data_IF_739094051464
#
_entry.id   IF_739094051464
#
_cell.length_a   1.000
_cell.length_b   1.000
_cell.length_c   1.000
_cell.angle_alpha   90.00
_cell.angle_beta   90.00
_cell.angle_gamma   90.00
#
_symmetry.space_group_name_H-M   'P 1'
#
loop_
_entity.id
_entity.type
_entity.pdbx_description
1 polymer ?
#
# COMPACT_ATOMS: atom_id res chain seq x y z
N UNK A 1 -1.16 -14.45 -21.31
CA UNK A 1 -1.20 -13.11 -21.01
C UNK A 1 -2.20 -13.20 -19.99
N UNK A 2 -1.95 -12.33 -19.12
CA UNK A 2 -3.36 -11.81 -17.51
C UNK A 2 -3.67 -11.10 -18.07
N UNK A 3 -5.13 -11.18 -18.15
CA UNK A 3 -6.00 -10.02 -18.32
C UNK A 3 -6.75 -9.59 -17.19
N UNK A 4 -6.51 -9.43 -16.38
CA UNK A 4 -6.56 -8.66 -15.04
C UNK A 4 -5.77 -7.59 -14.18
N UNK A 5 -6.37 -6.94 -13.63
CA UNK A 5 -5.60 -5.73 -12.90
C UNK A 5 -4.77 -6.57 -11.95
N UNK A 6 -3.83 -5.18 -12.01
CA UNK A 6 -2.52 -6.34 -10.61
C UNK A 6 -3.12 -5.61 -9.27
N UNK A 7 -3.78 -4.18 -9.36
CA UNK A 7 -4.25 -3.54 -8.60
C UNK A 7 -5.46 -4.07 -7.77
N UNK A 8 -6.85 -4.10 -8.84
CA UNK A 8 -7.83 -5.05 -8.89
C UNK A 8 -7.97 -6.33 -9.10
N UNK A 9 -7.71 -7.73 -9.05
CA UNK A 9 -8.28 -8.58 -9.35
C UNK A 9 -9.73 -9.03 -10.13
N UNK A 10 -10.36 -8.55 -9.28
CA UNK A 10 -12.04 -8.26 -9.99
C UNK A 10 -12.23 -7.56 -11.12
N UNK A 11 -11.04 -6.57 -11.46
CA UNK A 11 -11.36 -5.80 -12.82
C UNK A 11 -10.83 -6.49 -14.12
N UNK A 12 -11.57 -6.75 -15.01
CA UNK A 12 -11.39 -7.19 -16.04
C UNK A 12 -10.24 -6.75 -17.50
N UNK A 13 -10.15 -4.87 -16.87
CA UNK A 13 -9.62 -4.12 -17.87
C UNK A 13 -8.74 -3.06 -17.02
N UNK A 14 -7.75 -3.00 -17.43
CA UNK A 14 -6.51 -2.01 -16.66
C UNK A 14 -6.80 -0.49 -16.85
N UNK A 15 -7.50 0.09 -15.51
CA UNK A 15 -7.59 1.35 -15.55
C UNK A 15 -6.51 2.20 -15.77
N UNK A 16 -6.86 3.73 -16.47
CA UNK A 16 -6.21 4.85 -16.71
C UNK A 16 -5.42 5.37 -15.70
N UNK A 17 -4.57 4.87 -15.34
CA UNK A 17 -3.52 5.59 -14.15
C UNK A 17 -2.36 6.06 -14.37
N UNK A 18 -1.81 7.10 -14.70
CA UNK A 18 -3.01 8.65 -14.16
C UNK A 18 -4.04 8.84 -14.75
N UNK A 19 -4.94 9.29 -14.20
CA UNK A 19 -5.70 10.35 -14.77
C UNK A 19 -5.60 11.09 -15.95
N UNK A 20 -6.10 11.20 -17.47
CA UNK A 20 -5.62 11.68 -18.23
C UNK A 20 -5.57 13.43 -17.71
N UNK A 21 -6.86 13.88 -17.27
CA UNK A 21 -7.41 15.17 -16.98
C UNK A 21 -6.34 16.22 -16.36
N UNK A 22 -4.79 15.15 -15.94
CA UNK A 22 -4.19 15.88 -15.39
C UNK A 22 -3.39 16.29 -16.69
N UNK A 23 -2.95 16.11 -17.51
CA UNK A 23 -2.72 16.93 -18.30
C UNK A 23 -3.53 17.94 -19.41
N UNK A 24 -4.04 17.98 -19.17
CA UNK A 24 -5.25 19.24 -19.80
C UNK A 24 -4.72 20.55 -19.45
N UNK A 25 -4.61 21.75 -19.77
CA UNK A 25 -4.32 22.98 -20.38
C UNK A 25 -4.93 24.13 -19.07
N UNK A 26 -6.33 23.91 -18.90
CA UNK A 26 -7.01 24.33 -17.62
C UNK A 26 -6.02 23.66 -15.85
N UNK A 27 -5.76 22.80 -16.15
CA UNK A 27 -5.64 21.55 -14.87
C UNK A 27 -3.64 22.44 -14.71
N UNK A 28 -3.06 22.42 -15.78
CA UNK A 28 -1.87 22.49 -15.43
C UNK A 28 -1.69 24.33 -15.64
N UNK A 29 -2.51 25.02 -15.89
CA UNK A 29 -2.34 26.29 -15.92
C UNK A 29 -2.86 26.57 -14.46
N UNK A 30 -4.11 26.04 -14.17
CA UNK A 30 -4.22 26.34 -12.70
C UNK A 30 -3.45 25.41 -11.38
N UNK A 31 -2.68 24.70 -11.91
CA UNK A 31 -1.15 24.31 -11.06
C UNK A 31 0.12 24.59 -11.30
N UNK A 32 0.15 25.70 -11.87
CA UNK A 32 1.01 26.29 -12.41
C UNK A 32 2.44 25.44 -13.49
N UNK A 33 2.08 24.54 -13.82
CA UNK A 33 3.04 23.34 -14.21
C UNK A 33 3.27 23.64 -15.77
N UNK A 34 4.25 24.01 -16.13
CA UNK A 34 4.80 23.61 -17.78
C UNK A 34 4.68 22.19 -18.25
N UNK A 35 4.64 21.47 -17.39
CA UNK A 35 5.27 19.93 -18.09
C UNK A 35 3.82 18.68 -17.96
N UNK A 36 3.60 17.74 -18.71
CA UNK A 36 2.78 17.01 -18.78
C UNK A 36 3.41 16.01 -17.37
N UNK A 37 1.92 15.53 -16.96
CA UNK A 37 2.29 14.44 -15.76
C UNK A 37 2.55 13.35 -16.37
N UNK A 38 3.56 12.40 -15.43
CA UNK A 38 3.76 11.07 -15.58
C UNK A 38 3.59 10.13 -14.08
N UNK A 39 2.57 9.37 -13.84
CA UNK A 39 2.88 8.78 -13.07
C UNK A 39 3.70 7.22 -12.48
N UNK A 40 4.91 7.35 -12.99
CA UNK A 40 6.00 6.58 -12.94
C UNK A 40 6.93 7.44 -13.54
N UNK A 41 8.15 7.12 -13.31
CA UNK A 41 9.50 7.42 -13.39
C UNK A 41 10.47 5.96 -13.58
N UNK A 42 10.11 6.07 -15.06
CA UNK A 42 11.49 4.77 -15.51
C UNK A 42 12.42 4.89 -15.00
N UNK A 43 13.23 6.00 -15.32
CA UNK A 43 14.53 5.82 -14.60
C UNK A 43 15.01 5.66 -13.06
N UNK A 44 14.22 6.09 -12.73
CA UNK A 44 13.82 6.11 -11.09
C UNK A 44 13.79 4.88 -10.63
N UNK A 45 13.03 4.20 -11.23
CA UNK A 45 12.52 2.69 -10.71
C UNK A 45 13.62 1.48 -11.44
N UNK A 46 14.73 1.79 -12.58
CA UNK A 46 15.20 0.90 -12.81
C UNK A 46 16.38 1.20 -11.71
N UNK A 47 16.76 2.74 -11.41
CA UNK A 47 17.96 2.78 -10.22
C UNK A 47 17.31 2.22 -8.93
N UNK A 48 16.28 2.06 -8.02
CA UNK A 48 16.11 1.51 -7.57
C UNK A 48 16.08 0.03 -7.33
N UNK A 49 15.88 -0.43 -8.67
CA UNK A 49 16.06 -2.10 -9.10
C UNK A 49 17.02 -2.51 -9.09
N UNK A 50 18.41 -1.65 -9.85
CA UNK A 50 19.81 -2.10 -9.93
C UNK A 50 20.52 -1.77 -8.99
N UNK A 51 20.26 -0.87 -7.90
CA UNK A 51 20.59 -1.01 -6.15
C UNK A 51 20.48 -1.67 -5.43
N UNK A 52 19.60 -2.44 -5.58
CA UNK A 52 18.84 -3.49 -5.14
C UNK A 52 18.33 -3.09 -3.27
N UNK A 53 17.50 -1.92 -3.86
CA UNK A 53 17.05 -1.31 -2.46
C UNK A 53 15.52 -1.92 -1.53
N UNK A 54 15.10 -2.63 -2.70
CA UNK A 54 13.62 -3.44 -2.79
C UNK A 54 14.05 -4.61 -1.59
N UNK A 55 15.35 -5.29 -1.69
CA UNK A 55 15.74 -6.46 -1.18
C UNK A 55 16.26 -6.13 0.55
N UNK A 56 17.22 -4.98 0.24
CA UNK A 56 18.03 -4.43 1.59
C UNK A 56 17.22 -4.43 2.68
N UNK A 57 15.74 -3.99 3.15
CA UNK A 57 15.00 -2.93 3.71
C UNK A 57 14.92 -3.29 4.85
N UNK A 58 15.64 -3.33 6.05
CA UNK A 58 15.10 -3.83 7.43
C UNK A 58 14.09 -2.81 7.94
N UNK A 59 12.58 -2.97 7.10
CA UNK A 59 11.69 -2.41 7.14
C UNK A 59 10.77 -3.33 8.29
N UNK A 60 10.71 -4.51 8.33
CA UNK A 60 9.99 -5.23 9.87
C UNK A 60 10.55 -4.93 11.35
N UNK A 61 11.68 -4.76 11.51
CA UNK A 61 13.09 -4.25 12.33
C UNK A 61 12.57 -2.62 12.77
N UNK A 62 12.41 -2.38 11.09
CA UNK A 62 12.08 -0.25 11.86
C UNK A 62 10.64 -0.16 12.36
N UNK A 63 9.70 -0.91 11.60
CA UNK A 63 8.29 -0.97 12.26
C UNK A 63 8.58 -1.66 13.67
N UNK A 64 9.00 -2.59 14.29
CA UNK A 64 8.99 -3.46 15.32
C UNK A 64 9.95 -2.07 16.63
N UNK A 65 11.01 -1.58 16.14
CA UNK A 65 11.69 -0.30 16.93
C UNK A 65 9.78 0.92 17.03
N UNK A 66 9.37 1.18 16.06
CA UNK A 66 8.29 2.32 16.45
C UNK A 66 7.26 1.68 17.49
N UNK A 67 7.20 0.70 17.26
CA UNK A 67 6.24 -0.02 18.61
C UNK A 67 6.46 -0.08 19.51
N UNK A 68 7.77 -0.18 19.67
CA UNK A 68 8.77 -0.59 20.89
C UNK A 68 9.03 0.97 21.34
N UNK A 69 8.92 2.50 20.72
CA UNK A 69 8.27 3.53 21.36
C UNK A 69 7.42 3.77 21.57
N UNK A 70 5.99 3.23 21.70
CA UNK A 70 5.00 3.47 21.87
C UNK A 70 4.24 4.76 20.50
N UNK A 71 4.35 4.59 19.26
CA UNK A 71 4.12 4.79 18.15
C UNK A 71 2.88 4.07 17.50
N UNK A 72 2.23 4.74 17.30
CA UNK A 72 0.61 3.42 16.68
C UNK A 72 1.24 3.59 15.20
N UNK A 73 1.34 2.12 14.74
CA UNK A 73 1.33 1.76 13.45
C UNK A 73 0.13 0.59 12.74
N UNK A 74 -0.36 1.49 11.88
CA UNK A 74 -1.80 0.74 10.89
C UNK A 74 -1.22 0.50 9.76
N UNK A 75 -1.43 -1.40 9.78
CA UNK A 75 -0.85 -1.64 8.45
C UNK A 75 -2.14 -2.37 7.46
N UNK A 76 -2.65 -1.46 6.15
CA UNK A 76 -4.17 -1.94 5.73
C UNK A 76 -3.74 -2.23 4.47
N UNK A 77 -4.42 -3.84 4.35
CA UNK A 77 -4.59 -4.34 2.94
C UNK A 77 -5.85 -3.91 1.95
N UNK A 78 -6.07 -3.70 1.18
CA UNK A 78 -7.41 -3.69 0.51
C UNK A 78 -7.40 -5.20 -0.21
N UNK A 79 -8.52 -5.51 0.16
CA UNK A 79 -8.80 -7.29 -0.45
C UNK A 79 -8.82 -8.03 -1.56
N UNK A 80 -8.63 -6.79 -2.44
CA UNK A 80 -8.79 -6.87 -3.76
C UNK A 80 -7.18 -6.72 -4.77
N UNK A 81 -6.45 -6.21 -4.07
CA UNK A 81 -5.14 -5.91 -4.50
C UNK A 81 -4.41 -7.43 -4.80
N UNK A 82 -4.20 -7.80 -5.59
CA UNK A 82 -3.31 -9.31 -5.69
C UNK A 82 -2.72 -9.43 -4.80
N UNK A 83 -1.66 -8.77 -4.15
CA UNK A 83 -0.46 -9.35 -3.26
C UNK A 83 -1.44 -9.04 -1.75
N UNK A 84 -2.55 -9.12 -1.04
CA UNK A 84 -3.23 -8.86 0.01
C UNK A 84 -2.85 -9.59 1.24
N UNK A 85 -2.83 -11.05 0.21
CA UNK A 85 -2.38 -12.25 1.44
C UNK A 85 -1.35 -12.34 2.09
N UNK A 86 0.01 -11.57 1.60
CA UNK A 86 1.12 -11.12 2.54
C UNK A 86 0.85 -10.21 3.22
N UNK A 87 0.29 -9.93 3.70
CA UNK A 87 0.25 -8.28 4.62
C UNK A 87 0.16 -9.01 6.14
N UNK A 88 -1.19 -10.09 6.34
CA UNK A 88 -0.94 -10.61 7.02
C UNK A 88 0.22 -11.04 8.25
N UNK A 89 0.66 -12.20 7.24
CA UNK A 89 2.24 -12.64 7.39
C UNK A 89 3.48 -11.66 7.67
N UNK A 90 3.20 -10.78 7.00
CA UNK A 90 4.43 -9.60 6.98
C UNK A 90 3.74 -9.06 8.31
N UNK A 91 2.61 -8.53 9.05
CA UNK A 91 2.03 -8.15 10.48
C UNK A 91 2.66 -8.80 11.64
N UNK A 92 2.66 -10.07 11.11
CA UNK A 92 2.85 -11.37 12.61
C UNK A 92 4.33 -11.60 12.48
N UNK A 93 4.96 -11.69 11.16
CA UNK A 93 6.59 -11.10 11.54
C UNK A 93 7.58 -10.29 11.99
N UNK A 94 6.64 -8.91 12.13
CA UNK A 94 7.03 -7.70 13.41
C UNK A 94 7.39 -8.54 14.41
N UNK A 95 8.99 -8.07 15.02
CA UNK A 95 8.79 -8.43 16.22
C UNK A 95 9.02 -7.20 16.90
N UNK A 96 8.31 -6.67 18.13
CA UNK A 96 8.39 -5.72 18.93
C UNK A 96 7.86 -5.98 20.66
N UNK A 97 7.87 -5.36 21.50
CA UNK A 97 7.47 -5.70 23.01
C UNK A 97 6.00 -6.26 22.61
N UNK A 98 5.18 -5.65 21.78
CA UNK A 98 3.78 -6.13 21.90
C UNK A 98 3.39 -7.06 20.94
N UNK A 99 4.38 -7.80 20.23
CA UNK A 99 4.18 -8.81 19.28
C UNK A 99 3.93 -10.99 19.92
N UNK A 100 3.98 -10.63 21.49
CA UNK A 100 3.32 -11.53 21.40
C UNK A 100 1.57 -11.44 21.84
N UNK A 101 1.29 -10.35 22.01
CA UNK A 101 -0.60 -10.20 22.55
C UNK A 101 -0.64 -10.33 21.29
N UNK A 102 -0.26 -9.14 19.90
CA UNK A 102 -0.84 -9.15 18.33
C UNK A 102 -1.28 -10.77 18.17
N UNK A 103 0.04 -11.66 18.14
CA UNK A 103 -0.14 -12.81 17.62
C UNK A 103 -1.45 -13.41 17.89
N UNK A 104 -1.86 -13.29 19.61
CA UNK A 104 -3.16 -14.41 19.87
C UNK A 104 -3.86 -13.24 20.06
N UNK A 105 -4.15 -12.45 19.05
CA UNK A 105 -5.44 -11.22 18.63
C UNK A 105 -6.07 -11.83 17.61
N UNK A 106 -7.86 -12.36 18.14
CA UNK A 106 -8.39 -12.37 16.95
C UNK A 106 -8.94 -11.51 16.12
N UNK A 107 -9.47 -11.76 14.94
CA UNK A 107 -10.43 -10.76 14.13
C UNK A 107 -11.07 -10.10 14.34
N UNK A 108 -11.56 -8.88 14.42
CA UNK A 108 -13.03 -7.91 14.57
C UNK A 108 -13.37 -7.48 13.64
N UNK A 109 -14.78 -7.20 13.69
CA UNK A 109 -15.50 -6.42 11.88
C UNK A 109 -14.79 -4.53 12.48
N UNK A 110 -14.38 -4.55 11.71
CA UNK A 110 -14.14 -2.70 11.59
C UNK A 110 -15.64 -1.89 10.97
N UNK A 111 -16.35 -1.78 11.69
CA UNK A 111 -17.29 -1.01 11.23
C UNK A 111 -16.97 0.61 11.20
N UNK A 112 -17.64 0.78 10.25
CA UNK A 112 -17.25 2.29 9.25
C UNK A 112 -18.39 3.25 10.02
N UNK A 113 -19.42 2.80 10.07
CA UNK A 113 -20.59 3.40 10.23
C UNK A 113 -21.86 1.88 10.84
N UNK A 114 -23.10 2.12 11.49
CA UNK A 114 -23.55 1.33 12.13
C UNK A 114 -24.43 0.04 11.78
N UNK A 115 -24.54 0.19 10.09
CA UNK A 115 -24.66 -0.82 8.96
C UNK A 115 -24.07 -1.16 8.04
N UNK A 116 -22.61 -1.04 7.94
CA UNK A 116 -21.49 -1.43 7.37
C UNK A 116 -20.18 -1.50 7.77
N UNK A 117 -19.77 -2.80 7.83
CA UNK A 117 -18.38 -3.96 8.14
C UNK A 117 -18.02 -3.25 7.13
N UNK A 118 -16.57 -2.41 7.10
CA UNK A 118 -15.96 -2.15 6.02
C UNK A 118 -14.65 -3.13 5.78
N UNK A 119 -14.36 -4.14 6.83
CA UNK A 119 -13.35 -4.78 7.03
C UNK A 119 -13.06 -6.07 8.22
N UNK A 120 -12.19 -6.18 8.43
CA UNK A 120 -11.44 -6.61 9.32
C UNK A 120 -10.12 -6.04 10.23
N UNK A 121 -9.98 -6.07 11.34
CA UNK A 121 -9.25 -5.60 12.53
C UNK A 121 -8.52 -6.83 12.94
N UNK A 122 -7.48 -6.68 13.38
CA UNK A 122 -6.35 -7.61 14.27
C UNK A 122 -5.76 -6.59 15.53
#
# INVERSE_FOLDING_TARGET
MFKKDILDITQSHISSFPPQWLNSAPVQESLGVPLDFTGQTMPVFKAFMATGDFVGSDNLRNIGKLLDRDLKVVLMYGDRDYQWTGGEAMSLAINSTISPGFKTAGYTNLNTNPSYVGGLVL
#
